data_IF_516809275572
#
_entry.id   IF_516809275572
#
_cell.length_a   1.000
_cell.length_b   1.000
_cell.length_c   1.000
_cell.angle_alpha   90.00
_cell.angle_beta   90.00
_cell.angle_gamma   90.00
#
_symmetry.space_group_name_H-M   'P 1'
#
loop_
_entity.id
_entity.type
_entity.pdbx_description
1 polymer ?
#
# COMPACT_ATOMS: atom_id res chain seq x y z
N UNK A 1 6.10 32.93 9.50
CA UNK A 1 5.94 32.56 7.96
C UNK A 1 4.40 33.19 7.89
N UNK A 2 4.12 33.63 6.41
CA UNK A 2 2.92 34.37 6.13
C UNK A 2 2.22 33.60 5.76
N UNK A 3 0.55 33.66 6.04
CA UNK A 3 -0.06 32.14 5.59
C UNK A 3 -0.93 32.60 4.26
N UNK A 4 -0.03 31.93 3.14
CA UNK A 4 -0.50 31.73 2.03
C UNK A 4 -1.72 31.39 1.76
N UNK A 5 -2.39 32.14 0.40
CA UNK A 5 -3.75 31.34 0.14
C UNK A 5 -3.98 29.98 -0.41
N UNK A 6 -4.97 29.74 -0.47
CA UNK A 6 -5.46 27.82 -0.92
C UNK A 6 -5.35 28.45 -2.13
N UNK A 7 -4.97 27.40 -3.47
CA UNK A 7 -5.04 27.65 -4.91
C UNK A 7 -6.05 27.48 -5.15
N UNK A 8 -6.52 28.36 -6.42
CA UNK A 8 -7.74 28.52 -6.90
C UNK A 8 -8.71 27.10 -7.24
N UNK A 9 -7.56 26.19 -7.10
CA UNK A 9 -8.29 24.77 -7.90
C UNK A 9 -8.56 24.21 -6.70
N UNK A 10 -8.13 24.45 -5.49
CA UNK A 10 -8.70 23.60 -4.17
C UNK A 10 -9.99 23.75 -3.70
N UNK A 11 -10.71 22.42 -3.55
CA UNK A 11 -12.16 22.92 -3.37
C UNK A 11 -12.57 22.24 -1.56
N UNK A 12 -12.73 22.77 -0.85
CA UNK A 12 -12.87 21.69 0.53
C UNK A 12 -14.40 21.36 0.81
N UNK A 13 -14.67 21.59 0.33
CA UNK A 13 -16.30 20.39 -0.19
C UNK A 13 -16.00 19.18 -0.81
N UNK A 14 -14.80 19.38 -1.56
CA UNK A 14 -14.67 17.91 -2.25
C UNK A 14 -13.37 17.02 -1.31
N UNK A 15 -13.16 17.50 -0.51
CA UNK A 15 -12.16 17.03 0.44
C UNK A 15 -12.82 15.57 0.88
N UNK A 16 -12.91 14.47 0.35
CA UNK A 16 -13.39 13.25 0.61
C UNK A 16 -13.42 12.36 -0.72
N UNK A 17 -13.23 12.67 -1.68
CA UNK A 17 -13.42 11.60 -3.19
C UNK A 17 -12.15 11.72 -3.75
N UNK A 18 -12.46 10.90 -4.25
CA UNK A 18 -11.26 10.07 -5.44
C UNK A 18 -11.75 10.57 -6.57
N UNK A 19 -11.14 11.60 -7.42
CA UNK A 19 -11.44 12.09 -8.49
C UNK A 19 -10.11 12.06 -9.41
N UNK A 20 -9.75 12.20 -10.91
CA UNK A 20 -8.96 12.07 -11.60
C UNK A 20 -8.14 13.48 -11.73
N UNK A 21 -7.47 13.76 -11.34
CA UNK A 21 -6.13 14.61 -11.06
C UNK A 21 -6.02 15.14 -12.52
N UNK A 22 -6.20 16.61 -13.24
CA UNK A 22 -4.87 17.38 -14.38
C UNK A 22 -4.14 17.25 -14.32
N UNK A 23 -3.20 16.38 -13.94
CA UNK A 23 -1.79 16.75 -13.61
C UNK A 23 -1.11 17.92 -14.43
N UNK A 24 -1.11 18.12 -15.76
CA UNK A 24 -0.20 18.56 -16.65
C UNK A 24 -0.83 20.11 -16.04
N UNK A 25 -2.39 20.32 -16.20
CA UNK A 25 -2.13 21.39 -15.69
C UNK A 25 -2.29 22.03 -14.83
N UNK A 26 -2.09 20.81 -13.59
CA UNK A 26 -1.62 21.48 -12.36
C UNK A 26 -0.31 21.49 -11.86
N UNK A 27 0.62 21.31 -12.34
CA UNK A 27 1.78 21.23 -12.81
C UNK A 27 1.98 23.02 -13.22
N UNK A 28 1.11 22.85 -14.47
CA UNK A 28 1.89 24.26 -15.01
C UNK A 28 1.04 25.53 -13.76
N UNK A 29 0.30 25.39 -13.31
CA UNK A 29 -0.67 26.59 -12.21
C UNK A 29 0.06 26.26 -11.11
N UNK A 30 1.26 25.01 -10.70
CA UNK A 30 2.02 25.35 -9.32
C UNK A 30 3.16 26.11 -9.40
N UNK A 31 3.68 25.98 -10.89
CA UNK A 31 4.64 27.41 -11.08
C UNK A 31 4.57 28.56 -11.30
N UNK A 32 3.32 28.60 -12.07
CA UNK A 32 2.86 30.42 -11.30
C UNK A 32 2.36 30.81 -10.21
N UNK A 33 2.02 29.91 -9.67
CA UNK A 33 1.68 29.79 -8.03
C UNK A 33 2.73 30.22 -7.24
N UNK A 34 3.55 29.60 -7.60
CA UNK A 34 4.76 29.59 -6.52
C UNK A 34 5.97 31.00 -6.89
N UNK A 35 5.75 31.23 -8.83
CA UNK A 35 6.42 32.81 -8.85
C UNK A 35 5.51 33.81 -8.28
N UNK A 36 3.95 34.22 -8.29
CA UNK A 36 2.80 34.97 -7.91
C UNK A 36 3.56 35.14 -5.65
N UNK A 37 3.97 33.82 -5.46
CA UNK A 37 3.97 34.06 -3.96
C UNK A 37 5.36 33.98 -3.71
N UNK A 38 6.34 34.09 -4.39
CA UNK A 38 7.84 34.14 -3.96
C UNK A 38 8.05 32.74 -3.48
N UNK A 39 7.71 31.71 -3.96
CA UNK A 39 7.74 29.96 -3.27
C UNK A 39 9.34 29.86 -4.09
N UNK A 40 9.99 29.76 -2.90
CA UNK A 40 11.48 29.28 -3.84
C UNK A 40 11.42 27.61 -3.70
N UNK A 41 12.25 26.75 -4.24
CA UNK A 41 12.60 25.60 -4.01
C UNK A 41 12.52 24.70 -3.26
N UNK A 42 12.09 24.25 -2.40
CA UNK A 42 12.41 23.73 -1.22
C UNK A 42 13.95 22.73 -1.14
N UNK A 43 14.37 22.71 -2.39
CA UNK A 43 15.87 22.17 -2.20
C UNK A 43 16.86 23.30 -1.46
N UNK A 44 16.70 24.28 -1.86
CA UNK A 44 17.58 25.68 -1.33
C UNK A 44 16.77 25.93 0.52
N UNK A 45 15.98 25.23 0.81
CA UNK A 45 16.05 25.55 1.88
C UNK A 45 16.96 24.99 3.39
N UNK A 46 17.33 26.38 4.33
CA UNK A 46 18.07 25.71 5.02
C UNK A 46 17.93 24.80 6.17
N UNK A 47 16.66 25.02 6.66
CA UNK A 47 16.04 23.87 7.31
C UNK A 47 16.13 22.39 6.22
N UNK A 48 15.82 21.05 6.47
CA UNK A 48 15.56 20.19 5.89
C UNK A 48 14.64 19.11 7.03
N UNK A 49 13.15 19.19 6.59
CA UNK A 49 12.14 18.33 6.94
C UNK A 49 11.81 17.19 5.92
N UNK A 50 12.24 15.80 6.15
CA UNK A 50 12.29 14.64 5.64
C UNK A 50 10.77 14.15 6.23
N UNK A 51 9.90 13.91 5.25
CA UNK A 51 8.64 12.96 5.53
C UNK A 51 8.51 11.62 4.90
N UNK A 52 8.35 10.80 5.96
CA UNK A 52 8.25 8.97 5.79
C UNK A 52 7.01 8.80 5.72
N UNK A 53 6.06 8.40 4.83
CA UNK A 53 4.63 8.58 4.21
C UNK A 53 4.37 6.90 4.36
N UNK A 54 4.42 6.27 5.58
CA UNK A 54 3.54 5.13 5.34
C UNK A 54 2.41 5.03 4.98
N UNK A 55 2.43 3.73 4.10
CA UNK A 55 1.39 3.54 3.44
C UNK A 55 -0.70 4.32 2.81
N UNK A 56 0.33 5.62 2.45
CA UNK A 56 -0.54 6.57 1.83
C UNK A 56 -1.55 6.45 0.83
N UNK A 57 -2.17 5.23 0.49
CA UNK A 57 -2.43 4.63 -0.63
C UNK A 57 -3.74 4.88 -0.96
N UNK A 58 -4.71 5.32 -1.98
CA UNK A 58 -5.78 5.53 -2.06
C UNK A 58 -7.16 4.76 -1.40
N UNK A 59 -6.64 3.46 -1.20
CA UNK A 59 -7.18 2.00 -0.42
C UNK A 59 -7.18 2.50 1.08
N UNK A 60 -6.67 2.77 1.32
CA UNK A 60 -6.04 3.23 2.61
C UNK A 60 -6.68 4.45 3.46
N UNK A 61 -6.90 5.60 2.78
CA UNK A 61 -6.34 6.68 3.20
C UNK A 61 -7.64 7.92 2.12
N UNK A 62 -8.47 8.06 2.82
CA UNK A 62 -9.50 9.90 2.55
C UNK A 62 -8.65 10.62 2.75
N UNK A 63 -8.63 11.49 1.76
CA UNK A 63 -7.61 12.66 1.28
C UNK A 63 -7.71 13.86 2.51
N UNK A 64 -6.95 14.15 3.44
CA UNK A 64 -6.82 14.71 4.55
C UNK A 64 -5.12 15.25 4.76
N UNK A 65 -4.28 15.20 4.27
CA UNK A 65 -3.04 15.46 4.11
C UNK A 65 -2.56 16.76 4.46
N UNK A 66 -2.95 17.66 3.91
CA UNK A 66 -2.01 19.02 3.10
C UNK A 66 -2.14 20.05 4.25
N UNK A 67 -1.51 20.24 5.04
CA UNK A 67 -1.59 21.58 5.64
C UNK A 67 -0.46 21.48 6.01
N UNK A 68 0.73 21.30 5.61
CA UNK A 68 2.04 21.41 5.91
C UNK A 68 3.43 21.17 4.44
N UNK A 69 2.84 21.06 3.46
CA UNK A 69 3.35 20.78 2.12
C UNK A 69 4.91 21.45 1.66
N UNK A 70 4.24 22.68 2.38
CA UNK A 70 5.56 23.76 1.96
C UNK A 70 6.44 23.94 2.59
N UNK A 71 6.49 22.88 4.05
CA UNK A 71 8.13 22.88 4.30
C UNK A 71 8.79 21.64 4.36
N UNK A 72 8.04 20.75 3.68
CA UNK A 72 8.43 19.15 3.45
C UNK A 72 9.71 18.86 2.61
N UNK A 73 10.66 18.30 2.34
CA UNK A 73 12.37 19.30 1.80
C UNK A 73 12.58 17.97 0.39
N UNK A 74 12.03 16.29 1.93
CA UNK A 74 11.76 14.95 0.86
C UNK A 74 10.85 14.20 1.62
N UNK A 75 10.02 13.69 0.79
CA UNK A 75 9.00 12.60 0.68
C UNK A 75 9.74 11.51 0.48
N UNK A 76 9.55 10.04 1.60
CA UNK A 76 9.74 8.97 0.90
C UNK A 76 8.69 7.91 1.35
N UNK A 77 7.68 7.34 0.64
CA UNK A 77 6.41 6.81 1.00
C UNK A 77 7.13 5.32 0.81
N UNK A 78 6.42 4.31 1.81
CA UNK A 78 6.61 3.13 1.73
C UNK A 78 4.71 2.71 0.75
N UNK A 79 4.20 1.61 -0.16
CA UNK A 79 3.30 1.41 -0.55
C UNK A 79 3.49 -0.44 0.20
N UNK A 80 2.20 -0.50 0.10
CA UNK A 80 1.57 -1.79 0.43
C UNK A 80 1.09 -2.05 -0.98
N UNK A 81 2.15 -3.25 -1.39
CA UNK A 81 2.05 -3.78 -2.58
C UNK A 81 1.36 -4.98 -2.99
N UNK A 82 0.37 -5.37 -3.19
CA UNK A 82 -0.47 -6.53 -3.50
C UNK A 82 -1.21 -7.33 -4.87
N UNK A 83 -0.40 -8.63 -4.66
CA UNK A 83 -1.02 -9.01 -6.01
C UNK A 83 -2.44 -10.14 -5.34
N UNK A 84 -3.44 -10.45 -6.36
CA UNK A 84 -4.88 -11.12 -5.70
C UNK A 84 -4.57 -12.17 -4.90
N UNK A 85 -3.78 -13.25 -5.83
CA UNK A 85 -3.55 -14.63 -5.09
C UNK A 85 -2.37 -14.35 -4.01
N UNK A 86 -2.29 -13.67 -2.86
CA UNK A 86 -1.45 -14.03 -1.20
C UNK A 86 -2.53 -14.58 -0.57
N UNK A 87 -1.14 -14.83 0.58
CA UNK A 87 -1.81 -15.79 2.09
C UNK A 87 -3.02 -15.38 2.63
N UNK A 88 -3.03 -14.03 2.72
CA UNK A 88 -4.19 -13.33 3.31
C UNK A 88 -4.99 -13.02 2.71
N UNK A 89 -5.55 -13.05 1.23
CA UNK A 89 -6.45 -12.81 0.56
C UNK A 89 -7.58 -13.84 0.58
N UNK A 90 -8.97 -14.31 0.54
CA UNK A 90 -9.71 -15.08 0.94
C UNK A 90 -9.77 -15.80 -0.09
N UNK A 91 -8.98 -15.78 -1.67
CA UNK A 91 -8.91 -16.69 -2.94
C UNK A 91 -8.06 -17.84 -2.32
N UNK A 92 -7.19 -17.74 -1.39
CA UNK A 92 -6.02 -18.31 -0.88
C UNK A 92 -6.66 -19.82 -0.15
N UNK A 93 -7.68 -19.67 0.28
CA UNK A 93 -8.32 -20.53 1.45
C UNK A 93 -9.30 -20.91 0.99
N UNK A 94 -9.62 -22.08 0.91
CA UNK A 94 -11.33 -22.77 0.97
C UNK A 94 -10.99 -23.74 2.61
N UNK A 95 -12.40 -24.07 2.57
CA UNK A 95 -12.72 -25.06 3.76
C UNK A 95 -13.26 -26.60 3.01
N UNK A 96 -14.09 -27.12 3.82
CA UNK A 96 -14.32 -28.57 4.01
C UNK A 96 -15.21 -28.45 2.60
N UNK A 97 -16.44 -27.63 1.98
CA UNK A 97 -17.21 -27.84 1.14
C UNK A 97 -16.68 -26.42 -0.39
N UNK A 98 -15.44 -26.22 0.04
CA UNK A 98 -14.58 -25.61 -0.73
C UNK A 98 -14.95 -23.82 -1.33
N UNK A 99 -15.71 -23.10 -0.40
CA UNK A 99 -15.91 -22.30 0.32
C UNK A 99 -15.16 -21.17 0.82
N UNK A 100 -14.84 -19.97 0.27
CA UNK A 100 -13.69 -18.67 0.24
C UNK A 100 -14.58 -18.41 2.21
N UNK A 101 -13.37 -17.98 2.86
CA UNK A 101 -13.21 -17.14 4.48
C UNK A 101 -13.92 -15.67 3.83
N UNK A 102 -15.40 -15.78 4.66
CA UNK A 102 -14.91 -13.82 4.83
C UNK A 102 -13.99 -12.82 5.27
N UNK A 103 -14.39 -11.67 4.72
CA UNK A 103 -13.29 -10.84 5.22
C UNK A 103 -13.11 -10.30 6.86
N UNK A 104 -11.74 -10.24 7.17
CA UNK A 104 -11.58 -10.00 8.59
C UNK A 104 -11.88 -11.50 9.13
N UNK A 105 -12.09 -12.45 8.42
CA UNK A 105 -11.72 -13.84 8.98
C UNK A 105 -10.38 -13.99 9.89
N UNK A 106 -10.37 -14.12 11.10
CA UNK A 106 -9.23 -14.39 11.91
C UNK A 106 -8.84 -16.15 11.70
N UNK A 107 -7.90 -16.82 11.23
CA UNK A 107 -7.44 -17.51 10.68
C UNK A 107 -6.37 -18.23 11.57
N UNK A 108 -6.34 -18.73 12.57
CA UNK A 108 -5.46 -19.33 13.32
C UNK A 108 -4.55 -20.86 13.24
N UNK A 109 -3.34 -20.84 13.86
CA UNK A 109 -2.73 -22.36 13.31
C UNK A 109 -3.49 -23.55 13.55
N UNK A 110 -4.25 -23.75 14.82
CA UNK A 110 -5.73 -24.80 15.19
C UNK A 110 -6.29 -25.22 14.30
N UNK A 111 -6.86 -23.76 13.19
CA UNK A 111 -7.25 -23.96 12.50
C UNK A 111 -7.11 -24.65 11.24
N UNK A 112 -6.12 -24.52 10.67
CA UNK A 112 -5.10 -24.94 9.41
C UNK A 112 -4.79 -26.28 10.44
N UNK A 113 -4.73 -26.80 11.54
CA UNK A 113 -3.86 -28.15 11.87
C UNK A 113 -5.13 -29.10 12.04
N UNK A 114 -6.71 -28.35 12.55
CA UNK A 114 -7.92 -29.25 12.47
C UNK A 114 -8.55 -29.06 10.94
N UNK A 115 -7.93 -29.17 10.17
CA UNK A 115 -7.92 -28.68 8.76
C UNK A 115 -9.68 -27.63 8.09
N UNK A 116 -10.10 -26.82 8.79
CA UNK A 116 -11.12 -26.02 8.76
C UNK A 116 -10.88 -24.96 7.46
N UNK A 117 -9.65 -24.43 7.33
CA UNK A 117 -8.96 -24.30 6.45
C UNK A 117 -8.02 -24.67 5.42
N UNK A 118 -7.76 -24.83 4.04
CA UNK A 118 -6.80 -24.92 3.54
C UNK A 118 -6.52 -24.38 1.96
N UNK A 119 -4.89 -24.73 1.62
CA UNK A 119 -5.17 -24.05 0.09
C UNK A 119 -6.13 -24.01 -0.77
N UNK A 120 -6.72 -23.37 -1.35
CA UNK A 120 -7.21 -23.55 -2.57
C UNK A 120 -6.24 -23.78 -3.69
N UNK A 121 -7.02 -25.13 -4.55
CA UNK A 121 -5.72 -26.12 -5.21
C UNK A 121 -5.83 -24.99 -6.38
N UNK A 122 -6.79 -24.43 -7.06
CA UNK A 122 -7.09 -23.33 -8.45
C UNK A 122 -5.75 -22.75 -7.99
N UNK A 123 -5.86 -22.11 -6.95
CA UNK A 123 -4.67 -20.71 -6.49
C UNK A 123 -3.36 -21.16 -6.69
N UNK A 124 -2.88 -22.59 -6.67
CA UNK A 124 -1.63 -23.36 -6.14
C UNK A 124 -1.45 -23.63 -7.74
N UNK A 125 -2.31 -24.13 -8.47
CA UNK A 125 -2.21 -24.42 -9.92
C UNK A 125 -1.99 -23.29 -10.77
N UNK A 126 -2.24 -22.21 -10.30
CA UNK A 126 -1.92 -20.71 -11.21
C UNK A 126 -1.04 -20.23 -11.01
N UNK A 127 -0.35 -20.12 -9.96
CA UNK A 127 1.17 -19.89 -9.56
C UNK A 127 1.86 -21.03 -9.86
N UNK A 128 1.82 -22.27 -9.92
CA UNK A 128 2.17 -22.98 -10.56
C UNK A 128 3.47 -23.51 -9.22
N UNK A 129 2.68 -23.86 -8.11
CA UNK A 129 3.13 -23.99 -6.83
C UNK A 129 2.42 -25.41 -6.65
N UNK A 130 2.95 -26.62 -6.33
CA UNK A 130 2.66 -27.97 -5.75
C UNK A 130 2.03 -27.29 -4.39
N UNK A 131 0.58 -27.93 -4.25
CA UNK A 131 -0.31 -27.90 -3.44
C UNK A 131 0.03 -28.25 -1.44
N UNK A 132 1.32 -29.86 -1.75
CA UNK A 132 1.19 -30.07 -0.88
C UNK A 132 2.11 -28.82 -0.07
N UNK A 133 3.14 -28.22 -1.09
CA UNK A 133 4.22 -27.44 -0.53
C UNK A 133 3.10 -26.26 -0.16
N UNK A 134 2.38 -25.83 -0.60
CA UNK A 134 1.55 -24.45 -0.39
C UNK A 134 0.83 -24.63 1.10
N UNK A 135 -0.02 -26.16 1.16
CA UNK A 135 -0.43 -26.24 2.21
C UNK A 135 0.43 -26.41 3.36
N UNK A 136 1.59 -27.04 3.08
CA UNK A 136 2.75 -27.00 4.26
C UNK A 136 3.12 -25.63 4.89
N UNK A 137 3.66 -24.82 3.94
CA UNK A 137 3.59 -23.35 3.65
C UNK A 137 2.87 -22.98 4.34
N UNK A 138 1.21 -22.69 4.10
CA UNK A 138 -0.24 -21.96 5.31
C UNK A 138 0.43 -22.61 6.35
N UNK A 139 0.68 -24.06 6.86
CA UNK A 139 0.99 -24.29 8.40
C UNK A 139 2.14 -23.13 9.37
N UNK A 140 3.16 -23.59 8.38
CA UNK A 140 4.67 -22.85 9.27
C UNK A 140 3.84 -21.07 9.27
N UNK A 141 3.40 -21.05 8.53
CA UNK A 141 3.21 -19.52 8.52
C UNK A 141 2.48 -18.73 9.54
N UNK A 142 1.00 -19.34 9.99
CA UNK A 142 0.05 -19.09 10.65
C UNK A 142 0.83 -19.76 11.91
N UNK A 143 1.61 -20.39 12.40
CA UNK A 143 2.36 -20.94 13.25
C UNK A 143 3.72 -20.25 13.61
N UNK A 144 3.95 -19.37 12.74
CA UNK A 144 5.26 -18.36 13.13
C UNK A 144 4.28 -17.20 13.67
N UNK A 145 3.43 -16.87 13.01
CA UNK A 145 2.46 -15.30 13.45
C UNK A 145 2.01 -15.81 14.44
N UNK A 146 1.54 -17.22 15.71
CA UNK A 146 0.81 -17.40 17.17
C UNK A 146 2.64 -16.68 17.61
N UNK A 147 3.59 -18.08 17.26
CA UNK A 147 4.89 -17.58 18.19
C UNK A 147 5.32 -16.76 18.39
N UNK A 148 5.20 -15.39 17.24
CA UNK A 148 5.46 -14.26 17.10
C UNK A 148 5.20 -13.16 18.07
N UNK A 149 4.36 -13.99 18.54
CA UNK A 149 3.11 -12.77 19.59
C UNK A 149 2.38 -12.02 18.69
N UNK A 150 2.30 -12.30 17.37
CA UNK A 150 1.09 -11.78 16.37
C UNK A 150 0.38 -12.26 16.51
N UNK A 151 -0.90 -11.79 16.06
CA UNK A 151 -1.99 -11.81 16.10
C UNK A 151 -1.92 -13.01 14.68
N UNK A 152 -3.34 -14.05 14.82
CA UNK A 152 -3.85 -14.98 13.52
C UNK A 152 -4.02 -14.31 12.24
N UNK A 153 -3.77 -15.16 11.46
CA UNK A 153 -4.06 -14.74 10.03
C UNK A 153 -4.74 -14.23 9.80
N UNK A 154 -5.05 -12.89 9.48
CA UNK A 154 -6.38 -12.12 9.16
C UNK A 154 -6.65 -12.47 7.57
N UNK A 155 -7.70 -12.35 7.18
CA UNK A 155 -8.21 -12.15 5.87
C UNK A 155 -8.39 -11.14 5.53
N UNK A 156 -7.63 -10.48 4.72
CA UNK A 156 -7.95 -8.99 4.21
C UNK A 156 -9.18 -9.05 2.87
N UNK A 157 -10.03 -8.18 3.09
CA UNK A 157 -10.28 -7.96 1.71
C UNK A 157 -9.17 -7.44 0.86
N UNK A 158 -9.31 -7.16 -0.76
CA UNK A 158 -8.40 -7.13 -1.64
C UNK A 158 -8.34 -5.09 -1.51
N UNK A 159 -7.09 -4.91 -1.20
CA UNK A 159 -6.50 -4.05 -1.16
C UNK A 159 -5.04 -3.49 -1.63
N UNK A 160 -4.65 -2.15 -2.03
CA UNK A 160 -3.69 -1.81 -2.66
C UNK A 160 -3.38 -2.63 -3.71
N UNK A 161 -4.04 -2.86 -4.85
CA UNK A 161 -4.11 -4.34 -5.84
C UNK A 161 -2.98 -3.42 -6.85
N UNK A 162 -1.95 -3.60 -6.88
CA UNK A 162 -0.70 -3.91 -8.07
C UNK A 162 -1.56 -3.02 -9.55
N UNK A 163 -1.50 -2.11 -9.97
CA UNK A 163 -1.89 -1.61 -11.19
C UNK A 163 -3.45 -1.13 -10.95
N UNK A 164 -4.25 -1.08 -9.66
CA UNK A 164 -5.66 -0.78 -9.38
C UNK A 164 -5.24 0.83 -8.90
N UNK A 165 -6.29 1.29 -8.86
CA UNK A 165 -6.59 2.68 -8.51
C UNK A 165 -5.99 3.25 -7.02
N UNK A 166 -6.40 2.27 -6.53
CA UNK A 166 -6.32 1.75 -4.63
C UNK A 166 -4.92 1.97 -4.25
N UNK A 167 -3.87 1.17 -5.12
CA UNK A 167 -2.45 1.12 -5.40
C UNK A 167 -1.76 2.40 -5.34
N UNK A 168 -2.46 3.57 -6.02
CA UNK A 168 -1.89 4.42 -5.93
C UNK A 168 -1.79 5.24 -4.66
N UNK A 169 -0.80 6.64 -4.52
CA UNK A 169 -0.70 7.68 -3.54
C UNK A 169 -1.94 8.25 -3.30
N UNK A 170 -2.33 8.74 -2.70
CA UNK A 170 -3.72 9.74 -2.33
C UNK A 170 -2.98 11.33 -3.27
N UNK A 171 -4.00 11.61 -3.70
CA UNK A 171 -3.88 12.66 -4.54
C UNK A 171 -2.94 13.96 -4.32
N UNK A 172 -3.12 14.43 -3.42
CA UNK A 172 -2.00 15.58 -2.50
C UNK A 172 -0.18 14.90 -2.36
N UNK A 173 -0.34 13.26 -2.02
CA UNK A 173 1.05 13.40 -2.13
C UNK A 173 1.71 12.94 -3.12
N UNK A 174 0.85 12.96 -4.00
CA UNK A 174 1.90 13.36 -5.47
C UNK A 174 1.85 14.34 -6.41
N UNK A 175 0.91 15.60 -5.49
CA UNK A 175 1.41 17.05 -6.01
C UNK A 175 2.37 17.77 -4.80
N UNK A 176 3.07 16.87 -4.58
CA UNK A 176 4.44 16.92 -4.30
C UNK A 176 5.42 17.10 -5.07
N UNK A 177 5.45 18.62 -5.66
CA UNK A 177 6.47 18.90 -7.06
C UNK A 177 7.12 17.80 -7.80
N UNK A 178 7.13 17.56 -8.70
CA UNK A 178 7.59 16.78 -9.60
C UNK A 178 9.36 16.71 -9.85
N UNK A 179 10.06 17.26 -9.02
CA UNK A 179 11.28 16.89 -8.80
C UNK A 179 11.94 16.73 -7.48
N UNK A 180 11.83 15.33 -7.21
CA UNK A 180 12.58 14.82 -6.78
C UNK A 180 12.52 13.28 -6.14
N UNK A 181 13.20 12.07 -6.09
CA UNK A 181 13.40 10.87 -5.84
C UNK A 181 12.29 10.39 -4.77
N UNK A 182 11.42 9.69 -5.66
CA UNK A 182 10.30 9.00 -4.96
C UNK A 182 11.23 7.61 -5.22
N UNK A 183 11.81 6.94 -4.03
CA UNK A 183 12.24 5.63 -3.71
C UNK A 183 11.12 5.22 -2.93
N UNK A 184 10.10 4.24 -3.67
CA UNK A 184 9.84 2.93 -2.68
C UNK A 184 10.18 2.67 -1.89
N UNK A 185 10.30 2.59 -0.63
CA UNK A 185 10.62 1.90 0.51
C UNK A 185 9.43 0.51 0.37
N UNK A 186 9.79 -0.28 0.00
CA UNK A 186 8.98 -1.97 -0.15
C UNK A 186 9.88 -2.31 0.98
N UNK A 187 9.41 -2.19 2.51
CA UNK A 187 9.65 -3.24 3.73
C UNK A 187 8.62 -3.78 4.38
N UNK A 188 8.26 -4.92 4.11
CA UNK A 188 7.45 -5.93 5.18
C UNK A 188 7.94 -6.98 5.08
N UNK A 189 8.99 -7.65 5.93
CA UNK A 189 9.34 -8.81 6.16
C UNK A 189 9.64 -9.83 4.80
N UNK A 190 10.41 -10.79 4.93
CA UNK A 190 10.47 -11.89 3.75
C UNK A 190 9.59 -11.85 2.63
N UNK A 191 9.51 -11.44 1.53
CA UNK A 191 8.54 -11.97 0.20
C UNK A 191 7.96 -13.15 0.34
N UNK A 192 6.89 -13.35 -0.28
CA UNK A 192 6.50 -14.58 -0.16
C UNK A 192 7.08 -14.93 -1.88
N UNK A 193 8.01 -15.50 -1.79
CA UNK A 193 8.48 -16.37 -2.90
C UNK A 193 8.52 -15.23 -4.67
N UNK A 194 9.87 -14.73 -4.66
CA UNK A 194 10.78 -14.76 -6.20
C UNK A 194 12.15 -15.02 -6.03
N UNK A 195 12.35 -16.23 -6.26
CA UNK A 195 13.78 -17.22 -6.50
C UNK A 195 14.72 -17.41 -5.17
N UNK A 196 14.13 -18.62 -4.88
CA UNK A 196 15.84 -19.18 -4.41
C UNK A 196 16.33 -20.11 -5.58
N UNK A 197 17.30 -19.11 -6.00
CA UNK A 197 18.07 -20.21 -6.98
C UNK A 197 18.54 -21.41 -6.47
N UNK A 198 18.75 -22.83 -7.19
CA UNK A 198 19.13 -23.57 -6.99
C UNK A 198 20.90 -23.03 -7.34
N UNK A 199 21.88 -24.12 -6.26
CA UNK A 199 23.02 -23.89 -6.86
C UNK A 199 23.55 -25.22 -6.03
N UNK A 200 24.05 -26.08 -7.00
CA UNK A 200 24.50 -27.43 -6.55
C UNK A 200 25.94 -27.01 -6.54
#
# INVERSE_FOLDING_TARGET
MAELPLPPHFDPSRVGEVSRVPYEDRAREAVVWADEHGVGPAAEDVFRLCLLAVDVQNTFCVPDFYRNLGEITQVLPSLDTHHAMQVFHAIWLVDEDGEHPAAYTLVSADDIAAGRWRVNSAVAEALGIDPDYANRHLAHYTQRLAEGGKYDLTVWPYHAMLGGIGHALVSGAKDVRARRFLQPLTNRGPAPITRWGCTG
#
